data_IF_340424974871
#
_entry.id   IF_340424974871
#
_cell.length_a   1.000
_cell.length_b   1.000
_cell.length_c   1.000
_cell.angle_alpha   90.00
_cell.angle_beta   90.00
_cell.angle_gamma   90.00
#
_symmetry.space_group_name_H-M   'P 1'
#
loop_
_entity.id
_entity.type
_entity.pdbx_description
1 polymer ?
#
# COMPACT_ATOMS: atom_id res chain seq x y z
N UNK A 1 14.21 9.49 -16.44
CA UNK A 1 13.00 8.61 -15.09
C UNK A 1 11.62 8.74 -15.16
N UNK A 2 10.53 9.83 -16.04
CA UNK A 2 9.41 9.68 -16.24
C UNK A 2 9.17 8.86 -17.46
N UNK A 3 10.14 8.93 -18.62
CA UNK A 3 9.66 8.71 -19.83
C UNK A 3 10.11 6.79 -19.32
N UNK A 4 10.80 6.61 -18.56
CA UNK A 4 11.11 5.11 -18.46
C UNK A 4 10.10 4.15 -17.62
N UNK A 5 9.46 5.03 -16.75
CA UNK A 5 8.23 4.22 -15.93
C UNK A 5 6.68 4.28 -16.81
N UNK A 6 6.70 5.21 -17.79
CA UNK A 6 5.77 4.87 -18.79
C UNK A 6 5.78 3.98 -19.72
N UNK A 7 7.04 3.36 -20.01
CA UNK A 7 7.68 2.13 -20.61
C UNK A 7 7.39 0.87 -20.00
N UNK A 8 6.97 1.24 -18.82
CA UNK A 8 6.72 0.00 -17.97
C UNK A 8 5.79 -0.59 -17.26
N UNK A 9 4.54 -1.06 -18.01
CA UNK A 9 3.45 -0.84 -18.09
C UNK A 9 2.54 -1.45 -16.59
N UNK A 10 3.14 -2.42 -15.82
CA UNK A 10 2.96 -3.05 -14.68
C UNK A 10 3.59 -1.95 -13.39
N UNK A 11 3.90 -0.66 -13.57
CA UNK A 11 4.81 0.38 -12.79
C UNK A 11 3.53 1.55 -13.03
N UNK A 12 3.49 1.39 -14.25
CA UNK A 12 2.59 2.70 -14.52
C UNK A 12 1.29 2.87 -14.58
N UNK A 13 0.50 1.63 -14.21
CA UNK A 13 -1.17 1.40 -14.42
C UNK A 13 -1.12 1.32 -12.61
N UNK A 14 0.04 1.30 -11.75
CA UNK A 14 -0.41 1.80 -10.30
C UNK A 14 -0.59 3.26 -9.94
N UNK A 15 0.26 3.77 -10.56
CA UNK A 15 0.05 5.75 -10.71
C UNK A 15 -1.01 6.08 -11.03
N UNK A 16 -1.72 5.63 -12.34
CA UNK A 16 -2.87 5.60 -13.39
C UNK A 16 -4.27 5.31 -12.00
N UNK A 17 -4.07 4.52 -11.20
CA UNK A 17 -5.16 3.65 -10.48
C UNK A 17 -5.05 4.33 -9.89
N UNK A 18 -4.06 5.11 -8.71
CA UNK A 18 -4.02 5.77 -7.51
C UNK A 18 -4.65 7.38 -8.00
N UNK A 19 -4.43 7.95 -9.34
CA UNK A 19 -5.34 8.96 -9.42
C UNK A 19 -6.58 9.04 -9.85
N UNK A 20 -7.08 7.78 -10.83
CA UNK A 20 -8.09 7.27 -10.20
C UNK A 20 -8.94 7.32 -9.30
N UNK A 21 -8.46 6.84 -8.24
CA UNK A 21 -8.74 6.55 -7.20
C UNK A 21 -9.38 7.66 -6.08
N UNK A 22 -8.23 8.61 -6.31
CA UNK A 22 -8.15 9.60 -5.73
C UNK A 22 -8.48 11.03 -6.27
N UNK A 23 -8.87 10.72 -7.54
CA UNK A 23 -9.86 11.93 -8.44
C UNK A 23 -10.06 13.03 -7.63
N UNK A 24 -9.63 14.25 -7.71
CA UNK A 24 -9.93 15.30 -7.87
C UNK A 24 -8.62 15.43 -5.81
N UNK A 25 -8.41 14.87 -5.34
CA UNK A 25 -7.57 14.93 -4.06
C UNK A 25 -6.16 14.47 -4.26
N UNK A 26 -5.46 15.51 -3.70
CA UNK A 26 -3.71 15.45 -3.87
C UNK A 26 -3.25 14.39 -3.62
N UNK A 27 -4.00 12.97 -3.12
CA UNK A 27 -3.71 11.56 -2.99
C UNK A 27 -3.11 10.84 -4.43
N UNK A 28 -4.15 11.14 -5.68
CA UNK A 28 -4.06 11.07 -6.92
C UNK A 28 -3.03 11.72 -7.76
N UNK A 29 -2.01 12.50 -7.24
CA UNK A 29 -0.86 13.02 -8.04
C UNK A 29 0.31 12.37 -7.77
N UNK A 30 0.92 11.94 -9.40
CA UNK A 30 1.54 11.35 -9.38
C UNK A 30 3.19 12.03 -9.03
N UNK A 31 4.02 11.18 -7.67
CA UNK A 31 4.89 11.47 -7.52
C UNK A 31 6.53 12.19 -8.03
N UNK A 32 6.18 11.93 -9.37
CA UNK A 32 7.24 12.26 -10.36
C UNK A 32 6.76 13.50 -10.87
N UNK A 33 5.33 13.86 -10.84
CA UNK A 33 4.62 15.06 -11.57
C UNK A 33 4.51 14.95 -13.30
N UNK A 34 4.43 15.93 -14.03
CA UNK A 34 4.46 16.08 -15.40
C UNK A 34 5.92 16.50 -16.21
N UNK A 35 6.59 16.12 -17.02
CA UNK A 35 7.34 16.79 -17.63
C UNK A 35 7.33 18.79 -17.89
N UNK A 36 6.57 18.59 -18.19
CA UNK A 36 5.76 20.19 -18.15
C UNK A 36 6.18 20.93 -16.42
N UNK A 37 5.69 20.51 -15.61
CA UNK A 37 6.00 20.46 -14.00
C UNK A 37 7.22 20.66 -13.98
N UNK A 38 7.99 20.12 -14.24
CA UNK A 38 9.13 19.40 -13.66
C UNK A 38 10.25 20.71 -14.38
N UNK A 39 9.95 20.98 -15.39
CA UNK A 39 10.85 21.78 -16.42
C UNK A 39 10.02 23.26 -15.89
N UNK A 40 9.65 23.35 -15.26
CA UNK A 40 8.91 25.04 -15.04
C UNK A 40 9.16 25.17 -13.33
N UNK A 41 9.58 23.85 -12.69
CA UNK A 41 10.38 24.03 -11.31
C UNK A 41 11.22 25.27 -11.34
N UNK A 42 11.45 26.10 -10.09
CA UNK A 42 12.33 27.01 -10.12
C UNK A 42 13.35 26.59 -8.78
N UNK A 43 14.03 27.45 -8.50
CA UNK A 43 14.43 27.65 -7.49
C UNK A 43 14.10 27.60 -6.00
N UNK A 44 13.44 28.85 -6.65
CA UNK A 44 12.70 29.45 -5.36
C UNK A 44 11.51 28.52 -4.57
N UNK A 45 10.62 27.70 -5.96
CA UNK A 45 9.57 26.97 -5.34
C UNK A 45 10.24 25.73 -4.01
N UNK A 46 11.62 25.00 -4.37
CA UNK A 46 12.30 24.12 -3.68
C UNK A 46 13.00 24.83 -2.38
N UNK A 47 13.31 26.46 -2.31
CA UNK A 47 13.46 27.00 -0.52
C UNK A 47 11.76 27.28 -0.56
N UNK A 48 10.88 27.50 -0.84
CA UNK A 48 9.51 27.59 -0.19
C UNK A 48 8.99 26.39 -0.02
N UNK A 49 9.15 25.24 -0.83
CA UNK A 49 8.50 23.85 -0.33
C UNK A 49 9.04 23.38 1.02
N UNK A 50 10.76 23.66 1.21
CA UNK A 50 11.77 23.31 1.77
C UNK A 50 10.92 23.89 3.19
N UNK A 51 10.84 25.41 3.18
CA UNK A 51 10.26 26.19 4.10
C UNK A 51 8.86 25.88 4.83
N UNK A 52 7.94 25.03 4.04
CA UNK A 52 6.89 25.24 4.50
C UNK A 52 6.24 23.61 4.99
N UNK A 53 7.43 22.56 4.32
CA UNK A 53 7.08 21.15 4.65
C UNK A 53 8.63 20.66 5.50
N UNK A 54 9.73 21.15 5.55
CA UNK A 54 10.84 20.70 6.43
C UNK A 54 10.45 21.12 7.79
N UNK A 55 9.52 20.40 8.56
CA UNK A 55 8.93 20.72 10.07
C UNK A 55 9.93 20.22 10.64
N UNK A 56 10.42 20.93 11.95
CA UNK A 56 11.60 20.51 12.93
C UNK A 56 11.29 19.51 13.51
N UNK A 57 9.64 19.77 14.19
CA UNK A 57 9.25 18.31 15.41
C UNK A 57 8.83 17.49 14.26
N UNK A 58 9.01 17.02 13.12
CA UNK A 58 8.43 15.72 12.21
C UNK A 58 9.94 15.53 11.45
N UNK A 59 10.65 15.58 11.84
CA UNK A 59 12.15 14.95 11.00
C UNK A 59 12.73 14.46 12.20
N UNK A 60 12.71 12.89 11.94
CA UNK A 60 13.19 11.42 13.09
C UNK A 60 15.13 11.40 12.31
N UNK A 61 15.98 11.13 13.03
CA UNK A 61 17.20 10.67 12.71
C UNK A 61 17.22 9.65 13.58
N UNK A 62 17.23 8.53 13.09
CA UNK A 62 17.41 7.06 13.32
C UNK A 62 19.20 6.84 13.39
N UNK A 63 19.76 5.99 14.19
CA UNK A 63 20.72 5.18 14.46
C UNK A 63 20.87 3.66 14.88
N UNK A 64 21.46 3.00 13.80
CA UNK A 64 21.55 1.42 14.71
C UNK A 64 23.17 1.02 14.90
N UNK A 65 23.19 0.69 15.88
CA UNK A 65 24.63 0.57 16.24
C UNK A 65 25.11 0.49 17.96
N UNK A 66 26.49 0.23 18.12
CA UNK A 66 27.13 0.58 18.98
C UNK A 66 27.19 1.59 19.56
N UNK A 67 26.48 2.61 19.88
CA UNK A 67 26.59 4.31 19.75
C UNK A 67 26.35 4.87 21.41
N UNK A 68 27.08 5.81 22.23
CA UNK A 68 26.25 6.11 23.18
C UNK A 68 25.42 7.28 22.88
N UNK A 69 23.78 7.08 23.12
CA UNK A 69 23.01 8.62 22.84
C UNK A 69 23.87 10.08 23.26
N UNK A 70 24.59 9.97 24.02
CA UNK A 70 25.08 11.26 24.75
C UNK A 70 26.30 11.89 23.54
N UNK A 71 27.10 10.79 22.86
CA UNK A 71 27.65 11.05 21.44
C UNK A 71 26.96 11.16 20.05
N UNK A 72 25.84 10.69 20.50
CA UNK A 72 24.81 10.52 19.13
C UNK A 72 24.02 12.03 19.49
N UNK A 73 23.84 12.60 20.71
CA UNK A 73 23.10 13.88 20.35
C UNK A 73 24.08 15.47 20.59
N UNK A 74 25.35 15.14 20.76
CA UNK A 74 26.41 15.86 20.97
C UNK A 74 26.78 15.98 19.37
N UNK A 75 26.41 15.08 18.64
CA UNK A 75 27.09 15.37 16.87
C UNK A 75 25.66 16.25 16.21
N UNK A 76 25.04 15.80 16.66
CA UNK A 76 22.82 16.11 16.19
C UNK A 76 23.53 17.59 16.41
N UNK A 77 23.72 18.10 17.70
CA UNK A 77 23.50 19.05 18.29
C UNK A 77 24.23 19.96 17.73
N UNK A 78 25.20 19.86 17.77
CA UNK A 78 26.65 20.54 16.59
C UNK A 78 25.94 20.59 15.45
N UNK A 79 25.05 20.51 14.68
CA UNK A 79 24.66 20.53 12.97
C UNK A 79 23.11 21.14 13.30
N UNK A 80 22.46 20.62 14.49
CA UNK A 80 20.77 20.80 13.73
C UNK A 80 20.48 21.89 15.44
N UNK A 81 21.52 22.40 16.31
CA UNK A 81 20.69 23.25 17.37
C UNK A 81 20.66 24.66 16.81
N UNK A 82 21.27 25.20 16.46
CA UNK A 82 21.33 26.43 15.20
C UNK A 82 19.96 26.46 14.11
N UNK A 83 19.10 25.59 13.81
CA UNK A 83 18.16 25.35 12.99
C UNK A 83 17.07 25.93 13.37
N UNK A 84 16.06 27.62 13.28
CA UNK A 84 14.96 27.69 13.73
C UNK A 84 13.87 26.49 13.58
N UNK A 85 13.25 26.62 14.56
CA UNK A 85 11.70 25.48 14.78
C UNK A 85 10.95 26.23 13.84
N UNK A 86 10.58 24.77 13.06
CA UNK A 86 9.70 25.09 12.19
C UNK A 86 8.37 24.42 12.35
N UNK A 87 7.30 24.90 13.28
CA UNK A 87 6.41 24.10 13.49
C UNK A 87 5.11 24.33 12.52
N UNK A 88 4.75 24.41 11.41
CA UNK A 88 3.45 25.12 10.79
C UNK A 88 2.85 23.99 11.05
N UNK A 89 1.54 24.41 11.07
CA UNK A 89 0.05 23.21 11.29
C UNK A 89 -0.42 22.56 9.84
N UNK A 90 -0.80 21.29 10.04
CA UNK A 90 -0.95 20.97 8.70
C UNK A 90 -2.78 21.21 8.45
N UNK A 91 -2.85 21.63 7.71
CA UNK A 91 -4.64 21.35 7.22
C UNK A 91 -4.53 20.50 5.91
N UNK A 92 -4.58 19.33 6.85
CA UNK A 92 -5.20 17.70 6.10
C UNK A 92 -6.56 17.87 5.92
N UNK A 93 -7.00 17.58 4.26
CA UNK A 93 -8.51 17.02 4.35
C UNK A 93 -8.25 15.36 4.05
N UNK A 94 -8.83 14.67 5.08
CA UNK A 94 -9.32 13.42 4.45
C UNK A 94 -9.82 13.24 2.90
N UNK A 95 -9.30 12.29 2.23
CA UNK A 95 -10.33 12.00 0.90
C UNK A 95 -11.64 11.29 1.60
N UNK A 96 -12.47 11.85 0.61
CA UNK A 96 -13.49 10.83 0.49
C UNK A 96 -13.77 10.24 -0.68
N UNK A 97 -14.27 9.03 -0.33
CA UNK A 97 -14.72 7.34 -1.42
C UNK A 97 -14.70 8.13 -2.75
N UNK A 98 -14.73 7.67 -3.71
CA UNK A 98 -14.90 8.20 -5.45
C UNK A 98 -15.92 7.52 -5.51
N UNK A 99 -17.30 7.06 -6.29
CA UNK A 99 -17.84 6.08 -7.34
C UNK A 99 -16.87 5.62 -7.79
N UNK A 100 -17.13 4.06 -7.53
CA UNK A 100 -16.40 2.72 -8.25
C UNK A 100 -16.65 3.34 -9.65
N UNK A 101 -15.30 3.01 -10.32
CA UNK A 101 -15.22 3.52 -12.12
C UNK A 101 -14.66 2.25 -12.15
N UNK A 102 -15.21 1.47 -13.56
CA UNK A 102 -14.30 0.73 -14.38
C UNK A 102 -14.09 1.68 -15.69
N UNK A 103 -12.35 1.67 -15.80
CA UNK A 103 -11.91 2.40 -17.08
C UNK A 103 -10.67 1.16 -17.91
N UNK A 104 -11.00 1.75 -18.98
CA UNK A 104 -9.96 0.27 -20.06
C UNK A 104 -9.62 2.03 -21.06
N UNK A 105 -8.30 1.89 -20.93
CA UNK A 105 -7.08 2.36 -21.95
C UNK A 105 -6.31 1.14 -22.56
N UNK A 106 -6.27 1.69 -23.83
CA UNK A 106 -5.62 0.78 -24.66
C UNK A 106 -4.19 1.09 -25.22
N UNK A 107 -3.86 0.48 -25.10
CA UNK A 107 -2.21 0.35 -25.25
C UNK A 107 -1.54 -0.51 -25.86
N UNK A 108 -0.13 -0.33 -26.60
CA UNK A 108 0.49 -1.10 -27.31
C UNK A 108 1.73 -1.57 -26.83
N UNK A 109 0.61 -2.75 -25.91
CA UNK A 109 1.24 -3.59 -25.26
C UNK A 109 1.35 -5.15 -25.18
N UNK A 110 1.91 -6.07 -24.44
CA UNK A 110 1.59 -7.49 -25.26
C UNK A 110 0.39 -8.05 -24.30
N UNK A 111 0.45 -8.07 -23.31
CA UNK A 111 -0.68 -8.57 -21.94
C UNK A 111 -1.15 -7.22 -21.78
N UNK A 112 -2.65 -8.04 -20.97
CA UNK A 112 -3.51 -6.33 -20.47
C UNK A 112 -2.93 -6.39 -18.80
N UNK A 113 -2.91 -5.70 -18.32
CA UNK A 113 -2.49 -5.20 -17.12
C UNK A 113 -4.07 -4.88 -16.16
N UNK A 114 -4.06 -4.94 -15.09
CA UNK A 114 -5.22 -4.88 -14.47
C UNK A 114 -4.30 -4.57 -13.02
N UNK A 115 -5.70 -2.75 -12.45
CA UNK A 115 -5.44 -2.71 -10.92
C UNK A 115 -7.09 -3.08 -11.01
N UNK A 116 -7.30 -3.96 -9.56
CA UNK A 116 -8.83 -3.10 -8.90
C UNK A 116 -8.65 -3.06 -7.65
N UNK A 117 -9.18 -2.12 -6.94
CA UNK A 117 -9.56 -1.78 -5.63
C UNK A 117 -10.12 -0.93 -5.12
N UNK A 118 -9.82 -0.23 -3.88
CA UNK A 118 -10.86 0.99 -3.23
C UNK A 118 -9.95 1.63 -2.40
N UNK A 119 -10.30 2.79 -2.04
CA UNK A 119 -10.04 3.29 -0.50
C UNK A 119 -9.99 2.44 0.71
N UNK A 120 -9.06 2.44 1.44
CA UNK A 120 -9.74 1.01 2.72
C UNK A 120 -9.08 2.06 4.14
N UNK A 121 -8.84 1.07 4.96
CA UNK A 121 -8.87 1.59 6.66
C UNK A 121 -6.88 2.85 6.28
N UNK A 122 -7.19 3.32 7.29
CA UNK A 122 -5.70 4.31 7.55
C UNK A 122 -5.24 3.50 8.50
N UNK A 123 -4.05 4.03 8.59
CA UNK A 123 -3.22 3.55 9.17
C UNK A 123 -3.17 3.79 11.06
N UNK A 124 -4.21 4.11 11.50
CA UNK A 124 -5.25 4.76 12.89
C UNK A 124 -6.54 3.76 12.94
N UNK A 125 -6.88 3.09 11.85
CA UNK A 125 -8.02 2.34 12.12
C UNK A 125 -8.29 1.23 12.52
N UNK A 126 -8.86 0.66 13.26
CA UNK A 126 -8.99 -0.86 14.56
C UNK A 126 -8.70 -1.97 13.59
N UNK A 127 -9.41 -1.69 12.29
CA UNK A 127 -9.67 -3.01 11.19
C UNK A 127 -7.85 -3.45 10.42
N UNK A 128 -7.08 -2.57 10.62
CA UNK A 128 -5.64 -2.41 9.75
C UNK A 128 -5.13 -3.77 9.93
N UNK A 129 -5.00 -4.08 11.20
CA UNK A 129 -4.76 -5.77 11.22
C UNK A 129 -5.13 -6.77 10.78
N UNK A 130 -6.37 -6.52 11.21
CA UNK A 130 -7.43 -7.44 9.95
C UNK A 130 -6.98 -7.30 8.75
N UNK A 131 -7.07 -6.57 8.22
CA UNK A 131 -6.69 -6.27 6.55
C UNK A 131 -5.96 -6.64 5.82
N UNK A 132 -4.43 -5.94 7.01
CA UNK A 132 -3.29 -6.65 6.31
C UNK A 132 -3.12 -8.38 6.34
N UNK A 133 -3.84 -8.93 7.21
CA UNK A 133 -3.59 -10.70 7.51
C UNK A 133 -4.91 -11.02 6.26
N UNK A 134 -6.20 -10.02 5.74
CA UNK A 134 -6.99 -10.96 4.70
C UNK A 134 -5.73 -10.85 3.76
N UNK A 135 -5.11 -9.24 3.22
CA UNK A 135 -4.42 -9.33 2.09
C UNK A 135 -3.28 -10.75 1.94
N UNK A 136 -2.58 -10.96 2.95
CA UNK A 136 -1.58 -12.14 3.30
C UNK A 136 -2.39 -13.06 2.64
N UNK A 137 -3.10 -13.33 3.04
CA UNK A 137 -4.42 -14.63 3.21
C UNK A 137 -4.72 -14.53 1.09
N UNK A 138 -5.36 -13.38 0.57
CA UNK A 138 -5.83 -13.42 -1.04
C UNK A 138 -4.75 -13.49 -1.30
N UNK A 139 -3.88 -12.29 -1.94
CA UNK A 139 -2.72 -12.24 -2.47
C UNK A 139 -1.31 -11.69 -2.64
N UNK A 140 -1.12 -11.55 -0.87
CA UNK A 140 0.13 -10.44 -0.68
C UNK A 140 1.34 -11.81 -0.94
N UNK A 141 2.24 -11.55 -0.70
CA UNK A 141 4.21 -11.67 -1.31
C UNK A 141 4.44 -13.22 -0.81
N UNK A 142 3.53 -14.22 -0.74
CA UNK A 142 3.52 -15.74 -0.51
C UNK A 142 2.79 -16.64 -1.70
N UNK A 143 3.82 -17.09 -2.27
CA UNK A 143 3.25 -18.22 -3.70
C UNK A 143 2.20 -18.94 -2.43
N UNK A 144 1.97 -19.03 -1.80
CA UNK A 144 0.92 -19.63 -1.08
C UNK A 144 -0.72 -18.83 -0.93
N UNK A 145 -0.65 -17.51 -1.43
CA UNK A 145 -2.15 -17.31 -1.52
C UNK A 145 -2.68 -17.59 -2.46
N UNK A 146 -4.32 -17.11 -1.72
CA UNK A 146 -5.70 -17.69 -2.54
C UNK A 146 -5.37 -17.45 -4.11
N UNK A 147 -5.02 -16.37 -4.60
CA UNK A 147 -5.09 -15.96 -5.94
C UNK A 147 -4.17 -16.59 -6.44
N UNK A 148 -2.62 -16.55 -5.75
CA UNK A 148 -1.86 -17.55 -6.63
C UNK A 148 -2.15 -18.51 -6.84
N UNK A 149 -2.69 -19.60 -5.99
CA UNK A 149 -2.68 -21.35 -6.04
C UNK A 149 -4.42 -20.91 -6.93
N UNK A 150 -5.18 -20.62 -7.16
CA UNK A 150 -6.26 -20.44 -7.69
C UNK A 150 -6.50 -19.76 -8.93
N UNK A 151 -5.66 -19.15 -9.15
CA UNK A 151 -5.42 -18.32 -10.65
C UNK A 151 -4.16 -18.39 -11.70
N UNK A 152 -2.77 -18.50 -10.95
CA UNK A 152 -2.06 -18.82 -11.70
C UNK A 152 -1.52 -20.06 -11.52
N UNK A 153 -1.46 -20.88 -10.24
CA UNK A 153 -0.73 -22.42 -10.68
C UNK A 153 -1.68 -23.41 -10.91
N UNK A 154 -3.47 -23.04 -10.20
CA UNK A 154 -4.78 -24.00 -11.28
C UNK A 154 -5.14 -24.09 -12.47
N UNK A 155 -5.05 -22.22 -12.64
CA UNK A 155 -5.64 -22.28 -14.42
C UNK A 155 -4.22 -21.35 -15.17
N UNK A 156 -3.26 -21.23 -14.68
CA UNK A 156 -2.17 -20.45 -15.48
C UNK A 156 -2.72 -19.19 -16.09
N UNK A 157 -3.78 -18.60 -15.01
CA UNK A 157 -4.12 -17.64 -16.10
C UNK A 157 -3.84 -16.22 -16.03
N UNK A 158 -2.96 -15.86 -15.46
CA UNK A 158 -1.99 -14.51 -15.19
C UNK A 158 -0.65 -15.51 -14.64
N UNK A 159 0.07 -14.33 -14.83
CA UNK A 159 1.96 -14.79 -14.87
C UNK A 159 1.72 -13.83 -13.46
N UNK A 160 1.25 -13.31 -13.17
CA UNK A 160 1.73 -12.37 -12.11
C UNK A 160 0.42 -11.80 -11.73
N UNK A 161 0.05 -12.37 -10.13
CA UNK A 161 -1.28 -11.77 -9.58
C UNK A 161 -0.69 -11.59 -8.42
N UNK A 162 -1.00 -10.30 -8.08
CA UNK A 162 -1.25 -9.70 -5.81
C UNK A 162 -1.84 -9.34 -5.56
N UNK A 163 -2.07 -8.72 -4.35
CA UNK A 163 -2.88 -7.86 -3.77
C UNK A 163 -1.92 -6.92 -2.61
N UNK A 164 -2.20 -6.00 -2.66
CA UNK A 164 -1.87 -5.18 -1.46
C UNK A 164 -2.35 -4.12 -1.13
N UNK A 165 -2.05 -3.69 0.48
CA UNK A 165 -2.99 -2.93 1.13
C UNK A 165 -1.52 -1.79 2.32
N UNK A 166 -2.10 -0.86 1.41
CA UNK A 166 -1.15 0.24 2.02
C UNK A 166 -1.80 1.25 2.93
N UNK A 167 -1.73 1.42 3.96
CA UNK A 167 -2.49 1.76 4.95
C UNK A 167 -1.86 3.43 5.12
N UNK A 168 -2.19 4.44 4.68
CA UNK A 168 -1.90 5.99 4.71
C UNK A 168 -2.60 6.80 5.90
N UNK A 169 -2.18 7.89 6.38
CA UNK A 169 -2.68 8.61 7.48
C UNK A 169 -4.17 8.63 7.69
N UNK A 170 -4.70 9.37 6.89
CA UNK A 170 -6.31 9.64 6.76
C UNK A 170 -6.85 8.74 5.56
N UNK A 171 -6.35 7.98 5.26
CA UNK A 171 -6.63 6.92 4.71
C UNK A 171 -6.36 5.40 3.97
N UNK A 172 -6.55 4.55 3.18
CA UNK A 172 -5.69 3.18 3.04
C UNK A 172 -5.83 3.19 1.14
N UNK A 173 -5.26 2.20 0.97
CA UNK A 173 -5.55 1.29 -0.38
C UNK A 173 -5.34 -0.04 -0.13
N UNK A 174 -6.25 -0.31 -0.52
CA UNK A 174 -6.13 -1.59 -0.99
C UNK A 174 -6.47 -2.02 -2.48
N UNK A 175 -5.29 -2.43 -3.34
CA UNK A 175 -5.41 -2.71 -4.55
C UNK A 175 -5.18 -4.07 -5.04
N UNK A 176 -5.73 -4.84 -5.97
CA UNK A 176 -5.29 -6.23 -6.44
C UNK A 176 -4.33 -5.79 -8.19
N UNK A 177 -3.14 -6.37 -8.11
CA UNK A 177 -2.85 -5.91 -9.88
C UNK A 177 -2.66 -7.65 -10.31
N UNK A 178 -3.40 -7.95 -11.57
CA UNK A 178 -2.76 -9.21 -12.51
C UNK A 178 -2.69 -8.37 -14.00
N UNK A 179 -1.14 -9.24 -13.99
CA UNK A 179 -1.09 -9.30 -15.60
C UNK A 179 -1.47 -10.51 -16.54
N UNK A 180 -1.99 -10.63 -17.55
CA UNK A 180 -2.74 -11.68 -18.59
C UNK A 180 -3.15 -11.55 -19.89
N UNK A 181 -2.73 -12.51 -20.62
CA UNK A 181 -3.22 -12.51 -22.26
C UNK A 181 -4.61 -12.16 -22.44
N UNK A 182 -4.65 -11.42 -23.31
CA UNK A 182 -5.87 -10.36 -23.88
C UNK A 182 -7.04 -11.84 -23.76
N UNK A 183 -7.05 -12.76 -24.66
CA UNK A 183 -7.90 -13.71 -24.16
C UNK A 183 -8.45 -14.44 -23.12
N UNK A 184 -7.83 -14.52 -22.10
CA UNK A 184 -8.41 -14.80 -20.85
C UNK A 184 -8.35 -13.61 -19.58
N UNK A 185 -8.66 -12.21 -20.31
CA UNK A 185 -8.94 -11.55 -19.15
C UNK A 185 -10.19 -11.40 -18.47
N UNK A 186 -11.46 -11.74 -19.32
CA UNK A 186 -12.74 -12.17 -18.91
C UNK A 186 -12.66 -13.31 -17.72
N UNK A 187 -12.22 -14.51 -18.27
CA UNK A 187 -11.88 -15.45 -17.26
C UNK A 187 -11.33 -15.15 -15.93
N UNK A 188 -10.16 -14.00 -16.21
CA UNK A 188 -9.14 -13.60 -15.01
C UNK A 188 -10.77 -13.01 -13.90
N UNK A 189 -10.95 -11.96 -14.52
CA UNK A 189 -12.06 -11.41 -13.71
C UNK A 189 -13.15 -12.45 -12.64
N UNK A 190 -13.56 -13.23 -13.69
CA UNK A 190 -14.69 -14.43 -13.38
C UNK A 190 -14.22 -15.17 -12.19
N UNK A 191 -13.21 -15.52 -12.11
CA UNK A 191 -12.41 -16.24 -11.20
C UNK A 191 -11.79 -15.87 -9.78
N UNK A 192 -11.81 -14.55 -9.78
CA UNK A 192 -11.36 -13.34 -8.88
C UNK A 192 -13.00 -13.11 -8.25
N UNK A 193 -13.81 -12.96 -8.84
CA UNK A 193 -14.86 -12.87 -8.40
C UNK A 193 -15.19 -13.88 -7.59
N UNK A 194 -15.08 -15.25 -8.45
CA UNK A 194 -15.60 -16.56 -7.61
C UNK A 194 -14.86 -16.34 -6.15
N UNK A 195 -13.97 -16.15 -6.10
CA UNK A 195 -12.77 -16.52 -4.99
C UNK A 195 -13.18 -15.49 -3.96
N UNK A 196 -13.86 -14.07 -4.39
CA UNK A 196 -14.23 -13.14 -3.10
C UNK A 196 -15.70 -13.52 -2.72
N UNK A 197 -16.74 -14.36 -3.41
CA UNK A 197 -17.75 -14.57 -3.13
C UNK A 197 -17.15 -15.13 -2.31
N UNK A 198 -16.76 -16.44 -2.29
CA UNK A 198 -16.38 -17.69 -1.55
C UNK A 198 -15.89 -17.10 -0.04
N UNK A 199 -14.88 -16.36 0.08
CA UNK A 199 -14.53 -15.73 1.30
C UNK A 199 -15.15 -15.19 1.33
N UNK A 200 -16.26 -14.13 1.38
CA UNK A 200 -17.31 -13.64 1.84
C UNK A 200 -18.39 -14.69 2.69
N UNK A 201 -18.47 -15.95 1.62
CA UNK A 201 -19.55 -16.91 1.86
C UNK A 201 -19.47 -17.86 2.90
N UNK A 202 -18.14 -18.00 3.06
CA UNK A 202 -17.34 -18.92 4.10
C UNK A 202 -16.33 -18.18 5.25
N UNK A 203 -17.24 -17.65 6.10
CA UNK A 203 -16.10 -16.83 6.75
C UNK A 203 -15.27 -18.17 8.15
N UNK A 204 -14.34 -17.06 8.27
CA UNK A 204 -12.75 -18.08 9.21
C UNK A 204 -13.60 -18.98 10.14
N UNK A 205 -13.12 -20.25 10.13
CA UNK A 205 -13.42 -20.79 11.89
C UNK A 205 -12.34 -20.38 12.57
N UNK A 206 -11.87 -20.27 14.11
CA UNK A 206 -10.97 -20.18 15.13
C UNK A 206 -10.01 -20.84 14.70
N UNK A 207 -10.44 -22.37 14.26
CA UNK A 207 -8.75 -22.33 14.28
C UNK A 207 -8.20 -22.31 12.94
N UNK A 208 -9.21 -21.77 11.56
CA UNK A 208 -8.34 -21.53 10.51
C UNK A 208 -7.66 -19.82 10.59
N UNK A 209 -8.39 -19.41 11.53
CA UNK A 209 -8.24 -18.09 11.63
C UNK A 209 -6.46 -17.75 12.29
N UNK A 210 -6.45 -18.78 13.46
CA UNK A 210 -5.33 -19.26 14.54
C UNK A 210 -4.15 -19.55 13.69
N UNK A 211 -4.35 -20.52 12.42
CA UNK A 211 -3.34 -21.09 11.21
C UNK A 211 -2.82 -19.86 10.46
N UNK A 212 -3.83 -18.47 10.26
CA UNK A 212 -3.69 -17.61 9.59
C UNK A 212 -2.54 -16.60 10.23
N UNK A 213 -3.43 -16.04 11.40
CA UNK A 213 -2.24 -15.39 12.58
C UNK A 213 -0.81 -15.88 12.71
N UNK A 214 -0.74 -17.38 12.64
CA UNK A 214 0.72 -17.51 13.35
C UNK A 214 1.12 -17.69 12.10
N UNK A 215 1.33 -18.03 10.76
CA UNK A 215 1.93 -17.98 9.67
C UNK A 215 2.17 -16.61 9.24
N UNK A 216 1.22 -15.18 9.76
CA UNK A 216 1.64 -13.94 9.54
C UNK A 216 2.59 -13.61 10.21
N UNK A 217 2.37 -13.63 11.86
CA UNK A 217 3.23 -13.53 12.70
C UNK A 217 4.63 -13.98 12.24
N UNK A 218 4.75 -15.30 12.17
CA UNK A 218 5.93 -16.30 11.30
C UNK A 218 7.15 -14.98 10.05
N UNK A 219 5.77 -14.75 9.02
CA UNK A 219 6.53 -13.99 8.21
C UNK A 219 7.25 -12.51 8.58
N UNK A 220 6.08 -12.20 9.63
CA UNK A 220 7.05 -10.65 10.10
C UNK A 220 8.44 -11.32 10.90
N UNK A 221 8.11 -11.77 11.69
CA UNK A 221 9.44 -12.24 12.45
C UNK A 221 10.72 -12.52 11.75
N UNK A 222 10.38 -13.27 10.49
CA UNK A 222 11.59 -13.67 9.64
C UNK A 222 11.80 -11.88 8.55
N UNK A 223 11.34 -11.49 8.70
CA UNK A 223 11.07 -10.03 8.14
C UNK A 223 12.03 -8.99 8.70
N UNK A 224 12.47 -8.95 10.24
CA UNK A 224 13.41 -8.38 10.67
C UNK A 224 14.63 -8.55 10.96
N UNK A 225 14.87 -9.66 10.17
CA UNK A 225 16.31 -10.06 9.89
C UNK A 225 17.17 -8.65 9.23
N UNK A 226 16.11 -7.61 8.52
CA UNK A 226 16.97 -6.86 7.39
C UNK A 226 17.05 -5.54 8.55
N UNK A 227 18.08 -5.26 9.24
CA UNK A 227 18.32 -4.23 9.99
C UNK A 227 17.92 -3.10 9.77
N UNK A 228 17.98 -2.75 8.26
CA UNK A 228 18.13 -1.17 7.39
C UNK A 228 16.16 -1.11 7.55
N UNK A 229 15.71 -2.27 7.30
CA UNK A 229 14.23 -2.23 6.94
C UNK A 229 13.57 -2.12 8.91
N UNK A 230 14.22 -2.71 9.85
CA UNK A 230 13.85 -2.79 10.84
C UNK A 230 14.31 -0.69 11.61
N UNK A 231 14.88 -0.29 10.98
CA UNK A 231 14.90 1.32 12.12
C UNK A 231 14.15 2.02 11.00
N UNK A 232 13.81 1.71 9.59
CA UNK A 232 13.35 2.69 8.88
C UNK A 232 11.53 2.67 9.22
N UNK A 233 11.32 1.32 9.18
CA UNK A 233 9.91 1.29 10.21
C UNK A 233 9.95 1.72 11.59
N UNK A 234 10.80 1.73 12.57
CA UNK A 234 10.99 2.11 14.04
C UNK A 234 11.08 3.77 13.95
N UNK A 235 11.58 4.85 12.89
CA UNK A 235 11.36 5.83 12.76
C UNK A 235 10.19 6.10 12.08
N UNK A 236 9.92 5.36 11.17
CA UNK A 236 7.87 5.97 10.41
C UNK A 236 7.22 5.59 11.54
N UNK A 237 7.38 4.95 12.42
CA UNK A 237 6.46 4.68 13.79
C UNK A 237 6.07 5.94 14.89
N UNK A 238 7.82 6.44 14.58
CA UNK A 238 7.54 7.42 14.96
C UNK A 238 6.66 8.82 14.96
N UNK A 239 6.87 8.91 13.32
CA UNK A 239 6.14 9.80 12.77
C UNK A 239 4.78 9.99 12.90
N UNK A 240 4.18 8.28 12.24
CA UNK A 240 3.40 8.20 12.10
C UNK A 240 2.21 7.99 13.73
N UNK A 241 2.67 7.54 14.57
CA UNK A 241 2.59 7.17 15.87
C UNK A 241 2.56 8.02 17.25
N UNK A 242 3.68 8.39 17.00
CA UNK A 242 4.67 8.96 17.98
C UNK A 242 5.28 7.78 19.22
N UNK A 243 5.27 6.88 18.74
CA UNK A 243 5.56 5.54 19.71
C UNK A 243 6.31 4.65 18.52
N UNK A 244 7.04 3.96 19.05
CA UNK A 244 7.52 2.59 18.50
C UNK A 244 7.16 1.67 19.16
N UNK A 245 6.24 0.78 19.02
CA UNK A 245 5.49 -0.37 19.16
C UNK A 245 6.65 -1.59 18.89
N UNK A 246 7.36 -2.24 20.63
CA UNK A 246 7.57 -3.57 19.86
C UNK A 246 6.92 -4.83 19.29
N UNK A 247 7.61 -5.38 18.52
CA UNK A 247 7.44 -6.72 18.22
C UNK A 247 6.12 -7.57 18.74
N UNK A 248 6.44 -7.78 20.29
CA UNK A 248 5.20 -8.39 21.00
C UNK A 248 3.82 -7.87 20.97
N UNK A 249 3.79 -6.50 20.88
CA UNK A 249 2.87 -5.50 20.54
C UNK A 249 1.93 -5.78 18.74
N UNK A 250 3.05 -5.57 18.09
CA UNK A 250 2.33 -5.99 17.00
C UNK A 250 2.08 -7.08 17.00
N UNK A 251 2.46 -8.27 17.19
CA UNK A 251 2.08 -9.60 17.58
C UNK A 251 0.86 -9.79 17.82
N UNK A 252 0.25 -9.00 19.22
CA UNK A 252 -1.14 -8.83 20.13
C UNK A 252 -2.00 -8.34 18.97
N UNK A 253 -1.97 -7.15 18.82
CA UNK A 253 -2.76 -6.77 17.58
C UNK A 253 -3.02 -7.76 16.47
N UNK A 254 -2.43 -8.30 16.02
CA UNK A 254 -2.56 -9.90 14.86
C UNK A 254 -3.29 -10.63 15.68
N UNK A 255 -3.05 -11.22 17.17
CA UNK A 255 -3.33 -12.01 17.75
C UNK A 255 -5.29 -11.68 18.01
N UNK A 256 -5.15 -10.36 18.49
CA UNK A 256 -6.49 -9.53 18.71
C UNK A 256 -7.66 -9.79 17.42
N UNK A 257 -7.52 -9.92 16.17
CA UNK A 257 -7.89 -9.99 15.71
C UNK A 257 -9.43 -10.69 15.26
N UNK A 258 -10.47 -10.60 15.33
CA UNK A 258 -11.83 -12.04 15.81
C UNK A 258 -12.50 -12.77 14.39
N UNK A 259 -12.69 -13.60 14.21
CA UNK A 259 -13.64 -14.13 13.38
C UNK A 259 -14.38 -13.50 12.72
N UNK A 260 -15.70 -12.45 13.75
CA UNK A 260 -15.97 -11.45 13.10
C UNK A 260 -15.57 -10.26 12.26
N UNK A 261 -14.31 -9.53 12.61
CA UNK A 261 -13.69 -8.66 11.95
C UNK A 261 -13.21 -9.01 10.81
N UNK A 262 -12.91 -10.66 10.54
CA UNK A 262 -12.33 -11.01 9.40
C UNK A 262 -13.55 -10.88 8.04
N UNK A 263 -14.69 -11.20 8.87
CA UNK A 263 -15.95 -11.62 8.41
C UNK A 263 -16.45 -10.31 7.72
N UNK A 264 -16.52 -9.10 8.71
CA UNK A 264 -16.85 -7.72 8.41
C UNK A 264 -15.73 -6.93 7.45
N UNK A 265 -14.69 -7.35 7.38
CA UNK A 265 -13.38 -6.63 6.64
C UNK A 265 -13.69 -7.30 5.24
N UNK A 266 -13.52 -8.36 5.24
CA UNK A 266 -13.81 -9.18 3.74
C UNK A 266 -15.14 -8.93 2.98
N UNK A 267 -16.07 -8.61 3.65
CA UNK A 267 -17.26 -8.19 2.99
C UNK A 267 -17.70 -6.97 2.22
N UNK A 268 -16.76 -5.98 3.31
CA UNK A 268 -16.60 -4.79 3.22
C UNK A 268 -15.66 -4.38 1.77
N UNK A 269 -14.40 -4.67 2.43
CA UNK A 269 -13.18 -4.81 0.77
C UNK A 269 -13.29 -5.70 -0.14
N UNK A 270 -14.32 -6.41 -0.24
CA UNK A 270 -14.15 -7.38 -1.27
C UNK A 270 -15.67 -7.25 -2.27
N UNK A 271 -16.44 -6.48 -1.63
CA UNK A 271 -17.36 -5.59 -2.37
C UNK A 271 -16.88 -5.03 -3.56
N UNK A 272 -17.27 -6.16 -4.42
CA UNK A 272 -17.37 -5.72 -5.92
C UNK A 272 -18.04 -4.54 -6.72
N UNK A 273 -19.40 -4.30 -5.99
CA UNK A 273 -20.12 -3.06 -6.35
C UNK A 273 -18.96 -1.53 -5.82
N UNK A 274 -18.15 -1.78 -5.12
CA UNK A 274 -17.35 -1.08 -4.33
C UNK A 274 -15.64 -0.68 -4.87
N UNK A 275 -15.44 -1.65 -6.00
CA UNK A 275 -14.32 -1.46 -6.29
C UNK A 275 -14.27 -1.12 -7.70
N UNK A 276 -13.12 0.00 -7.98
CA UNK A 276 -12.52 0.59 -9.12
C UNK A 276 -11.68 -0.33 -10.13
N UNK A 277 -11.80 -0.10 -11.16
CA UNK A 277 -10.53 -1.24 -12.34
C UNK A 277 -10.45 -0.30 -13.00
N UNK A 278 -8.74 -0.16 -13.24
CA UNK A 278 -7.90 -0.12 -14.55
C UNK A 278 -7.35 -1.00 -14.82
N UNK A 279 -7.95 -0.86 -16.43
CA UNK A 279 -7.19 -2.24 -17.46
C UNK A 279 -6.58 -1.20 -18.57
N UNK A 280 -5.38 -1.51 -18.96
CA UNK A 280 -4.12 -1.28 -19.67
C UNK A 280 -4.70 -2.59 -20.91
N UNK A 281 -5.75 -2.20 -22.18
CA UNK A 281 -5.81 -3.33 -22.41
C UNK A 281 -4.65 -3.63 -23.84
N UNK A 282 -4.25 -4.03 -24.43
CA UNK A 282 -3.38 -4.61 -25.33
C UNK A 282 -4.27 -4.35 -27.02
N UNK A 283 -3.51 -3.43 -27.19
CA UNK A 283 -4.45 -3.26 -29.21
C UNK A 283 -2.63 -3.97 -29.68
N UNK A 284 -2.75 -4.38 -31.17
CA UNK A 284 -2.36 -4.52 -32.13
C UNK A 284 -2.36 -3.34 -33.15
N UNK A 285 -0.92 -3.23 -33.05
CA UNK A 285 -0.56 -1.71 -34.26
C UNK A 285 -1.47 -2.02 -35.47
#
# INVERSE_FOLDING_TARGET
>A
EITSYLDQPEEAINDDFEDQLFAGHPFGRNILGTPETVNALTQKDIHQFIKDNYRTDEIVVAVIGNYALSKFVKVGSKHFESVPANLSAKNRVAPVPNAAQKIVVNKQISQAHVMMGTQAYSLHHPYKAGLLLLNNMLGGTGMSSILNLQIREKYGIAYTIESNYSPLSDTGIFALYFGTDQEKLDKAFSLISKEFKKIKANPLTEIQLQKAKNKFIGQIALGEENRIGLIISMAKSLIDYNKIDDLETVFNKIRAVSVTDMANISNEILDESKLSSLTFYPTEE
#
